data_IF_744894179497
#
_entry.id   IF_744894179497
#
_cell.length_a   1.000
_cell.length_b   1.000
_cell.length_c   1.000
_cell.angle_alpha   90.00
_cell.angle_beta   90.00
_cell.angle_gamma   90.00
#
_symmetry.space_group_name_H-M   'P 1'
#
loop_
_entity.id
_entity.type
_entity.pdbx_description
1 polymer ?
#
# COMPACT_ATOMS: atom_id res chain seq x y z
N UNK A 1 5.63 -1.09 -11.48
CA UNK A 1 6.47 -1.46 -9.86
C UNK A 1 5.85 0.07 -9.25
N UNK A 2 6.60 0.99 -9.92
CA UNK A 2 6.03 2.55 -9.08
C UNK A 2 4.57 2.81 -8.56
N UNK A 3 3.76 1.94 -9.08
CA UNK A 3 2.32 2.12 -8.82
C UNK A 3 2.24 1.56 -7.40
N UNK A 4 2.53 0.16 -6.75
CA UNK A 4 2.39 0.06 -5.70
C UNK A 4 2.96 0.76 -4.63
N UNK A 5 3.98 0.75 -5.09
CA UNK A 5 5.21 1.70 -4.52
C UNK A 5 4.31 2.69 -3.98
N UNK A 6 3.86 3.73 -4.81
CA UNK A 6 3.37 4.91 -4.45
C UNK A 6 1.89 4.64 -3.81
N UNK A 7 1.19 3.62 -4.03
CA UNK A 7 -0.19 3.01 -2.96
C UNK A 7 0.59 2.76 -1.28
N UNK A 8 1.51 1.77 -1.05
CA UNK A 8 1.63 1.87 -0.11
C UNK A 8 2.54 2.83 0.49
N UNK A 9 3.36 3.79 -0.33
CA UNK A 9 3.74 5.09 1.05
C UNK A 9 2.21 6.09 0.88
N UNK A 10 1.78 6.16 0.33
CA UNK A 10 0.63 6.84 0.46
C UNK A 10 -0.20 6.38 1.62
N UNK A 11 -0.46 5.13 1.54
CA UNK A 11 -1.25 4.55 2.84
C UNK A 11 -0.36 4.64 4.44
N UNK A 12 0.76 4.51 4.53
CA UNK A 12 2.07 5.21 5.60
C UNK A 12 1.73 6.13 5.61
N UNK A 13 1.28 6.88 4.96
CA UNK A 13 1.80 8.53 5.02
C UNK A 13 0.40 9.14 5.19
N UNK A 14 -0.92 8.23 5.36
CA UNK A 14 -1.99 8.78 5.36
C UNK A 14 -2.38 9.24 6.99
N UNK A 15 -2.13 8.77 8.13
CA UNK A 15 -2.10 9.09 10.04
C UNK A 15 -1.19 10.43 9.75
N UNK A 16 0.12 10.64 8.85
CA UNK A 16 0.51 11.74 9.50
C UNK A 16 0.09 12.86 8.52
N UNK A 17 -0.39 12.95 7.09
CA UNK A 17 -1.71 14.21 6.71
C UNK A 17 -2.36 14.38 7.45
N UNK A 18 -3.22 13.10 7.78
CA UNK A 18 -4.61 13.43 8.73
C UNK A 18 -4.26 14.31 9.90
N UNK A 19 -3.32 13.88 10.62
CA UNK A 19 -2.40 14.58 12.06
C UNK A 19 -2.29 15.90 11.72
N UNK A 20 -1.60 16.43 10.22
CA UNK A 20 -0.87 17.23 10.23
C UNK A 20 -2.61 18.23 9.53
N UNK A 21 -3.23 17.52 8.67
CA UNK A 21 -4.79 18.61 8.90
C UNK A 21 -5.95 18.54 10.16
N UNK A 22 -5.24 17.78 10.90
CA UNK A 22 -5.97 18.20 12.28
C UNK A 22 -5.20 19.09 13.04
N UNK A 23 -4.06 19.56 13.07
CA UNK A 23 -3.35 20.80 13.65
C UNK A 23 -3.87 22.21 12.70
N UNK A 24 -3.43 21.97 11.24
CA UNK A 24 -3.60 23.31 10.62
C UNK A 24 -5.49 23.72 11.27
N UNK A 25 -6.72 22.62 10.83
CA UNK A 25 -7.85 22.75 11.48
C UNK A 25 -7.83 23.65 13.07
N UNK A 26 -7.04 23.35 13.90
CA UNK A 26 -6.83 23.38 15.16
C UNK A 26 -5.94 24.99 14.97
N UNK A 27 -5.48 25.55 14.45
CA UNK A 27 -5.18 26.84 14.10
C UNK A 27 -3.66 26.50 14.27
N UNK A 28 -2.93 25.23 14.58
CA UNK A 28 -1.67 25.30 15.46
C UNK A 28 -1.03 25.38 13.84
N UNK A 29 0.25 25.83 14.25
CA UNK A 29 1.48 25.68 13.17
C UNK A 29 1.68 23.83 12.73
N UNK A 30 1.73 23.27 11.92
CA UNK A 30 2.11 21.60 12.39
C UNK A 30 3.52 21.46 11.89
N UNK A 31 4.66 22.79 11.97
CA UNK A 31 5.88 22.54 11.19
C UNK A 31 6.62 22.31 13.06
N UNK A 32 6.20 23.00 13.94
CA UNK A 32 6.87 23.10 15.81
C UNK A 32 7.24 21.94 16.17
N UNK A 33 8.01 21.70 16.58
CA UNK A 33 8.87 20.51 17.29
C UNK A 33 7.90 19.90 18.61
N UNK A 34 7.52 21.00 19.19
CA UNK A 34 6.12 20.67 20.56
C UNK A 34 5.33 20.21 19.80
N UNK A 35 4.39 19.57 18.52
CA UNK A 35 3.91 18.93 17.99
C UNK A 35 4.46 17.73 17.91
N UNK A 36 5.55 17.53 17.75
CA UNK A 36 5.85 16.11 17.24
C UNK A 36 6.73 15.41 18.24
N UNK A 37 6.86 15.44 19.41
CA UNK A 37 6.82 14.59 20.62
C UNK A 37 6.70 12.80 20.21
N UNK A 38 7.95 12.31 20.87
CA UNK A 38 8.31 10.91 20.64
C UNK A 38 7.43 10.34 20.50
N UNK A 39 6.33 10.34 22.03
CA UNK A 39 4.90 9.71 21.59
C UNK A 39 4.03 9.47 20.49
N UNK A 40 3.97 11.18 19.90
CA UNK A 40 2.96 10.76 18.91
C UNK A 40 3.70 10.14 17.60
N UNK A 41 4.87 10.73 17.48
CA UNK A 41 5.64 10.10 16.06
C UNK A 41 5.21 8.38 16.51
N UNK A 42 5.65 7.68 17.55
CA UNK A 42 5.91 6.13 17.48
C UNK A 42 4.11 6.04 17.27
N UNK A 43 3.51 6.86 17.88
CA UNK A 43 1.61 6.47 17.39
C UNK A 43 1.50 6.47 15.85
N UNK A 44 1.87 7.35 15.16
CA UNK A 44 1.70 7.81 13.99
C UNK A 44 2.45 6.92 13.17
N UNK A 45 3.96 6.64 12.85
CA UNK A 45 4.28 5.56 12.60
C UNK A 45 3.99 3.99 12.55
N UNK A 46 3.25 3.73 13.81
CA UNK A 46 2.66 2.13 14.46
C UNK A 46 1.70 2.23 13.18
N UNK A 47 0.57 3.35 13.74
CA UNK A 47 -0.35 3.27 12.87
C UNK A 47 -0.40 3.35 10.94
N UNK A 48 0.73 4.25 10.93
CA UNK A 48 1.19 4.27 9.37
C UNK A 48 0.96 2.30 8.78
N UNK A 49 2.28 1.97 9.08
CA UNK A 49 2.60 0.58 9.21
C UNK A 49 1.44 -0.11 9.06
N UNK A 50 0.42 -0.56 10.01
CA UNK A 50 -0.91 -1.28 10.18
C UNK A 50 -1.55 -1.05 9.11
N UNK A 51 -1.73 0.41 8.24
CA UNK A 51 -2.48 0.50 7.70
C UNK A 51 -2.32 0.37 6.04
N UNK A 52 -0.65 0.94 5.96
CA UNK A 52 0.28 -0.44 4.56
C UNK A 52 0.25 -1.83 4.50
N UNK A 53 0.29 -2.77 5.92
CA UNK A 53 0.22 -4.05 6.05
C UNK A 53 -1.00 -4.47 5.70
N UNK A 54 -2.70 -3.88 6.43
CA UNK A 54 -3.34 -4.16 5.54
C UNK A 54 -4.26 -3.60 4.63
N UNK A 55 -3.40 -2.81 3.89
CA UNK A 55 -3.31 -2.33 2.40
C UNK A 55 -2.98 -3.66 1.80
N UNK A 56 -1.64 -3.86 1.79
CA UNK A 56 -0.96 -4.97 0.86
C UNK A 56 -1.63 -6.58 1.50
N UNK A 57 -2.33 -7.08 2.48
CA UNK A 57 -3.29 -7.88 3.06
C UNK A 57 -4.48 -7.63 1.90
N UNK A 58 -4.84 -7.12 2.02
CA UNK A 58 -6.40 -6.69 1.33
C UNK A 58 -6.00 -7.21 -0.28
N UNK A 59 -5.15 -5.93 -0.72
CA UNK A 59 -4.72 -6.22 -2.35
C UNK A 59 -4.24 -8.06 -2.70
N UNK A 60 -3.89 -8.76 -1.32
CA UNK A 60 -4.01 -9.79 -2.13
C UNK A 60 -4.77 -11.21 -2.09
N UNK A 61 -6.03 -10.28 -1.14
CA UNK A 61 -7.36 -11.35 -1.50
C UNK A 61 -7.65 -10.52 -2.74
N UNK A 62 -7.84 -9.41 -3.07
CA UNK A 62 -8.43 -8.80 -4.03
C UNK A 62 -8.01 -9.03 -5.59
N UNK A 63 -6.49 -9.53 -5.29
CA UNK A 63 -5.63 -10.15 -6.82
C UNK A 63 -6.90 -11.56 -7.39
N UNK A 64 -7.87 -11.24 -8.73
CA UNK A 64 -7.84 -11.59 -9.03
C UNK A 64 -6.84 -12.87 -9.77
N UNK A 65 -7.46 -13.94 -9.28
CA UNK A 65 -7.12 -15.34 -9.67
C UNK A 65 -7.11 -15.07 -11.21
N UNK A 66 -6.40 -14.97 -12.11
CA UNK A 66 -5.90 -15.22 -13.34
C UNK A 66 -5.58 -16.56 -13.14
N UNK A 67 -6.31 -17.25 -12.85
CA UNK A 67 -6.00 -19.08 -13.13
C UNK A 67 -4.98 -19.57 -13.72
N UNK A 68 -5.08 -21.25 -13.19
CA UNK A 68 -3.34 -21.78 -13.35
C UNK A 68 -2.65 -21.49 -15.04
N UNK A 69 -1.80 -20.42 -15.02
CA UNK A 69 -0.96 -20.67 -16.00
C UNK A 69 -0.17 -21.69 -17.14
N UNK A 70 -1.12 -21.65 -18.06
CA UNK A 70 -1.06 -23.10 -18.86
C UNK A 70 0.32 -22.95 -19.36
N UNK A 71 1.59 -23.79 -19.44
CA UNK A 71 2.80 -23.41 -19.93
C UNK A 71 2.54 -23.73 -21.41
N UNK A 72 3.39 -22.74 -22.24
CA UNK A 72 3.66 -22.94 -24.01
C UNK A 72 4.05 -24.46 -24.14
N UNK A 73 3.37 -25.17 -24.83
CA UNK A 73 3.40 -26.37 -25.01
C UNK A 73 2.94 -27.24 -26.76
N UNK A 74 3.97 -28.13 -27.06
CA UNK A 74 3.69 -28.44 -28.46
C UNK A 74 2.87 -29.82 -28.19
N UNK A 75 1.48 -29.63 -29.15
CA UNK A 75 0.64 -30.62 -29.40
C UNK A 75 0.87 -31.02 -30.76
N UNK A 76 0.72 -31.99 -31.24
CA UNK A 76 1.05 -32.73 -32.76
C UNK A 76 2.21 -31.91 -33.27
N UNK A 77 3.28 -31.84 -32.92
CA UNK A 77 3.93 -30.92 -34.19
C UNK A 77 4.31 -29.56 -33.70
N UNK A 78 2.47 -28.56 -33.26
CA UNK A 78 2.37 -27.63 -33.82
C UNK A 78 2.64 -26.67 -32.12
N UNK A 79 2.94 -25.38 -31.96
CA UNK A 79 3.27 -24.89 -30.68
C UNK A 79 2.06 -24.21 -30.23
N UNK A 80 1.36 -24.52 -29.17
CA UNK A 80 0.76 -23.81 -28.49
C UNK A 80 0.88 -23.16 -27.78
N UNK A 81 0.54 -21.01 -27.76
CA UNK A 81 0.78 -20.55 -26.95
C UNK A 81 0.29 -20.75 -25.44
N UNK A 82 1.14 -20.22 -24.05
CA UNK A 82 0.77 -20.37 -23.01
C UNK A 82 -0.30 -18.74 -22.57
N UNK A 83 -1.23 -19.54 -21.86
CA UNK A 83 -2.54 -18.88 -21.29
C UNK A 83 -3.18 -18.88 -20.06
N UNK A 84 -3.25 -17.97 -19.74
CA UNK A 84 -3.68 -17.94 -18.00
C UNK A 84 -5.33 -19.02 -18.07
N UNK A 85 -5.86 -19.53 -17.38
CA UNK A 85 -7.55 -20.46 -17.90
C UNK A 85 -7.60 -20.43 -16.52
#
# INVERSE_FOLDING_TARGET
MWRAFLETTLLFLTPFLVYVAFQLLQRRWPFVAELWHGRIVSALIIAGLLLAIAGVVAAGFTSREQGAYVPAHVENGRLVPGAFR
#
